data_IF_752419400240
#
_entry.id   IF_752419400240
#
_cell.length_a   1.000
_cell.length_b   1.000
_cell.length_c   1.000
_cell.angle_alpha   90.00
_cell.angle_beta   90.00
_cell.angle_gamma   90.00
#
_symmetry.space_group_name_H-M   'P 1'
#
loop_
_entity.id
_entity.type
_entity.pdbx_description
1 polymer ?
#
# COMPACT_ATOMS: atom_id res chain seq x y z
N UNK A 1 2.29 -12.38 2.23
CA UNK A 1 2.81 -11.91 3.84
C UNK A 1 4.35 -11.12 3.87
N UNK A 2 5.17 -12.10 3.86
CA UNK A 2 6.50 -12.10 3.96
C UNK A 2 6.95 -11.10 2.91
N UNK A 3 6.41 -10.42 2.05
CA UNK A 3 7.04 -9.52 0.87
C UNK A 3 6.74 -8.06 2.09
N UNK A 4 5.39 -8.10 2.60
CA UNK A 4 4.91 -7.15 3.39
C UNK A 4 6.04 -7.16 4.53
N UNK A 5 6.55 -7.86 5.40
CA UNK A 5 7.17 -8.00 6.98
C UNK A 5 8.30 -7.78 6.39
N UNK A 6 9.20 -8.33 5.06
CA UNK A 6 10.54 -7.53 4.96
C UNK A 6 10.21 -6.29 4.31
N UNK A 7 9.78 -5.78 3.79
CA UNK A 7 9.25 -4.33 3.08
C UNK A 7 9.21 -3.16 3.73
N UNK A 8 8.16 -3.41 4.36
CA UNK A 8 7.27 -2.46 5.63
C UNK A 8 7.76 -2.62 7.05
N UNK A 9 8.19 -3.84 7.20
CA UNK A 9 8.70 -4.07 8.65
C UNK A 9 7.66 -3.26 9.51
N UNK A 10 6.32 -3.52 9.72
CA UNK A 10 5.35 -3.25 10.73
C UNK A 10 5.72 -4.11 11.92
N UNK A 11 5.36 -3.12 12.86
CA UNK A 11 5.47 -3.38 14.51
C UNK A 11 4.53 -4.75 14.53
N UNK A 12 5.93 -5.34 15.64
CA UNK A 12 5.69 -6.57 15.85
C UNK A 12 5.16 -6.43 17.44
N UNK A 13 4.13 -7.05 18.00
CA UNK A 13 3.96 -7.05 19.32
C UNK A 13 3.38 -8.49 20.18
N UNK A 14 4.46 -8.93 20.85
CA UNK A 14 4.01 -10.52 21.68
C UNK A 14 3.64 -9.83 23.22
N UNK A 15 2.50 -10.47 23.49
CA UNK A 15 1.98 -9.38 25.16
C UNK A 15 1.03 -10.90 25.30
N UNK A 16 1.26 -11.03 27.30
CA UNK A 16 1.00 -12.42 27.83
C UNK A 16 0.05 -11.14 29.39
N UNK A 17 -0.88 -12.41 29.53
CA UNK A 17 -1.30 -11.65 30.87
C UNK A 17 -0.19 -12.62 31.54
N UNK A 18 0.33 -12.10 33.11
CA UNK A 18 0.57 -12.29 34.14
C UNK A 18 0.24 -12.55 35.45
N UNK A 19 0.50 -13.44 36.49
CA UNK A 19 0.62 -13.42 37.92
C UNK A 19 1.35 -14.30 39.19
N UNK A 20 1.16 -13.77 40.35
CA UNK A 20 1.90 -14.75 41.29
C UNK A 20 0.99 -15.20 42.18
N UNK A 21 1.21 -16.14 43.13
CA UNK A 21 0.37 -16.26 43.79
C UNK A 21 0.96 -15.10 45.44
N UNK A 22 -0.02 -15.43 46.27
CA UNK A 22 0.25 -14.30 47.59
C UNK A 22 1.06 -14.20 47.93
N UNK A 23 1.72 -16.13 48.39
CA UNK A 23 2.28 -16.55 48.88
C UNK A 23 3.55 -17.21 48.92
N UNK A 24 4.04 -16.75 47.58
CA UNK A 24 5.14 -17.66 46.93
C UNK A 24 5.86 -16.37 45.81
N UNK A 25 7.21 -15.99 45.94
CA UNK A 25 7.87 -15.30 44.96
C UNK A 25 7.64 -15.74 43.74
N UNK A 26 8.04 -14.95 42.47
CA UNK A 26 8.08 -15.42 41.34
C UNK A 26 9.03 -14.99 40.23
N UNK A 27 9.66 -15.36 39.38
CA UNK A 27 10.37 -14.72 38.11
C UNK A 27 9.59 -15.50 36.76
N UNK A 28 9.37 -14.39 35.74
CA UNK A 28 8.52 -14.52 34.62
C UNK A 28 9.62 -13.62 33.75
N UNK A 29 10.07 -14.79 32.58
CA UNK A 29 10.48 -13.99 31.13
C UNK A 29 10.39 -14.59 29.94
N UNK A 30 10.05 -13.34 29.23
CA UNK A 30 9.44 -13.70 27.74
C UNK A 30 10.75 -13.73 27.09
N UNK A 31 10.99 -14.14 25.77
CA UNK A 31 11.53 -13.75 24.51
C UNK A 31 11.31 -13.88 23.44
N UNK A 32 11.24 -13.02 22.19
CA UNK A 32 10.45 -13.33 20.94
C UNK A 32 12.02 -13.21 20.37
N UNK A 33 11.84 -14.08 18.77
CA UNK A 33 12.80 -14.23 18.61
C UNK A 33 12.90 -14.46 16.88
N UNK A 34 12.94 -13.63 16.01
CA UNK A 34 12.99 -13.25 14.57
C UNK A 34 14.11 -13.75 13.80
N UNK A 35 13.40 -14.77 13.28
CA UNK A 35 14.29 -16.31 12.67
C UNK A 35 14.27 -16.04 10.94
N UNK A 36 14.95 -16.02 10.63
CA UNK A 36 15.24 -16.53 8.54
C UNK A 36 14.84 -17.84 8.21
N UNK A 37 14.96 -18.38 6.90
CA UNK A 37 14.37 -19.54 6.04
C UNK A 37 15.68 -20.88 6.66
N UNK A 38 16.71 -20.27 7.47
CA UNK A 38 17.64 -21.65 7.84
C UNK A 38 17.51 -21.65 9.37
N UNK A 39 16.47 -20.65 10.32
CA UNK A 39 16.94 -20.56 11.79
C UNK A 39 17.62 -20.37 12.26
N UNK A 40 18.20 -18.90 11.57
CA UNK A 40 19.36 -18.11 12.17
C UNK A 40 18.34 -16.94 12.57
N UNK A 41 18.95 -16.55 13.99
CA UNK A 41 18.70 -15.77 14.39
C UNK A 41 18.96 -14.17 13.77
N UNK A 42 17.79 -13.49 13.56
CA UNK A 42 17.97 -12.26 13.03
C UNK A 42 17.91 -10.93 13.76
N UNK A 43 16.58 -11.00 15.39
CA UNK A 43 16.39 -10.09 16.06
C UNK A 43 16.08 -10.81 17.91
N UNK A 44 16.44 -10.24 18.13
CA UNK A 44 15.80 -11.23 20.05
C UNK A 44 14.98 -9.73 20.95
N UNK A 45 13.74 -9.65 21.31
CA UNK A 45 13.82 -8.85 22.27
C UNK A 45 13.40 -9.81 23.70
N UNK A 46 13.34 -9.51 25.03
CA UNK A 46 13.21 -10.20 25.97
C UNK A 46 12.81 -8.79 27.11
N UNK A 47 11.92 -9.81 27.55
CA UNK A 47 11.31 -8.99 29.33
C UNK A 47 11.27 -10.08 30.22
N UNK A 48 11.26 -9.31 31.36
CA UNK A 48 11.40 -9.83 32.76
C UNK A 48 10.66 -9.35 33.90
N UNK A 49 9.90 -10.35 34.53
CA UNK A 49 9.25 -9.75 36.02
C UNK A 49 9.27 -10.05 36.68
N UNK A 50 9.56 -9.65 38.10
CA UNK A 50 9.96 -10.31 39.34
C UNK A 50 8.83 -9.99 39.60
N UNK A 51 8.19 -10.96 40.60
CA UNK A 51 7.02 -10.71 41.43
C UNK A 51 7.41 -11.23 43.12
N UNK A 52 6.80 -10.64 43.88
CA UNK A 52 7.66 -10.45 45.36
C UNK A 52 6.37 -11.07 46.65
N UNK A 53 7.23 -11.78 47.06
CA UNK A 53 6.72 -12.78 48.13
C UNK A 53 5.74 -12.04 49.24
N UNK A 54 4.47 -12.91 49.29
CA UNK A 54 3.83 -11.98 50.67
C UNK A 54 2.95 -10.83 50.49
N UNK A 55 2.74 -10.52 48.55
CA UNK A 55 1.51 -10.14 48.22
C UNK A 55 1.03 -10.25 47.09
N UNK A 56 -0.35 -9.84 47.50
CA UNK A 56 -1.37 -10.29 46.61
C UNK A 56 -1.79 -9.65 45.28
N UNK A 57 -1.29 -9.97 43.99
CA UNK A 57 -0.90 -9.19 43.04
C UNK A 57 -2.08 -9.60 41.97
N UNK A 58 -2.71 -8.51 41.24
CA UNK A 58 -3.54 -8.75 40.17
C UNK A 58 -3.12 -9.33 38.87
N UNK A 59 -3.83 -9.61 38.13
CA UNK A 59 -3.21 -10.10 36.71
C UNK A 59 -2.58 -8.95 35.89
N UNK A 60 -1.08 -8.65 35.25
CA UNK A 60 -0.59 -7.61 34.65
C UNK A 60 -0.37 -7.57 33.31
N UNK A 61 -0.52 -7.63 32.11
CA UNK A 61 -0.26 -7.46 30.70
C UNK A 61 1.12 -7.10 30.75
N UNK A 62 2.19 -8.01 30.17
CA UNK A 62 3.33 -7.94 29.80
C UNK A 62 3.32 -7.97 28.60
N UNK A 63 3.70 -6.96 28.02
CA UNK A 63 3.84 -6.61 26.25
C UNK A 63 5.43 -6.55 25.65
N UNK A 64 6.16 -7.26 25.03
CA UNK A 64 7.33 -7.04 24.28
C UNK A 64 6.81 -6.51 22.66
N UNK A 65 7.60 -5.44 22.29
CA UNK A 65 7.55 -4.55 20.85
C UNK A 65 8.90 -4.48 20.40
N UNK A 66 8.57 -5.44 18.82
CA UNK A 66 9.78 -5.29 18.17
C UNK A 66 9.62 -4.67 16.73
N UNK A 67 10.43 -3.41 16.78
CA UNK A 67 10.22 -2.28 15.23
C UNK A 67 11.47 -2.53 14.82
N UNK A 68 12.24 -1.95 13.78
CA UNK A 68 12.62 -1.51 12.46
C UNK A 68 13.84 -3.10 12.70
N UNK A 69 12.89 -4.29 12.53
CA UNK A 69 14.24 -5.16 12.47
C UNK A 69 14.78 -5.52 11.23
N UNK A 70 15.55 -6.58 11.28
CA UNK A 70 15.79 -7.14 9.79
C UNK A 70 15.16 -7.36 8.65
N UNK A 71 15.48 -7.77 7.42
CA UNK A 71 14.26 -8.31 6.78
C UNK A 71 14.77 -9.70 6.11
N UNK A 72 13.86 -10.55 5.49
CA UNK A 72 14.40 -11.96 5.33
C UNK A 72 13.58 -13.06 6.52
N UNK A 73 12.91 -12.32 7.27
CA UNK A 73 12.25 -12.89 8.46
C UNK A 73 11.32 -13.92 8.12
N UNK A 74 11.12 -15.27 8.26
CA UNK A 74 10.44 -16.05 7.80
C UNK A 74 9.56 -16.68 9.16
N UNK A 75 10.22 -16.86 10.34
CA UNK A 75 9.51 -17.47 11.74
C UNK A 75 10.08 -16.26 12.72
N UNK A 76 8.48 -16.34 13.70
CA UNK A 76 8.83 -15.64 14.72
C UNK A 76 8.56 -16.99 16.06
N UNK A 77 9.59 -17.06 16.80
CA UNK A 77 9.34 -18.31 17.72
C UNK A 77 9.03 -17.25 19.08
N UNK A 78 8.31 -17.74 19.79
CA UNK A 78 8.15 -17.00 20.81
C UNK A 78 8.54 -18.22 22.33
N UNK A 79 8.76 -17.54 23.44
CA UNK A 79 9.69 -18.60 24.62
C UNK A 79 8.69 -17.80 25.80
N UNK A 80 8.31 -18.53 26.49
CA UNK A 80 7.73 -18.12 27.82
C UNK A 80 8.25 -18.67 28.90
N UNK A 81 8.72 -18.15 29.60
CA UNK A 81 9.33 -18.95 30.96
C UNK A 81 9.04 -18.55 32.62
N UNK A 82 9.02 -19.67 33.11
CA UNK A 82 8.54 -19.03 34.51
C UNK A 82 9.25 -20.32 35.52
N UNK A 83 9.69 -19.73 36.99
CA UNK A 83 9.75 -20.22 38.12
C UNK A 83 9.83 -19.82 39.67
N UNK A 84 9.05 -20.21 40.26
CA UNK A 84 9.32 -19.82 42.20
C UNK A 84 10.16 -19.28 41.87
N UNK A 85 10.44 -18.37 43.24
CA UNK A 85 11.77 -17.71 43.97
C UNK A 85 12.21 -18.77 45.15
N UNK A 86 11.05 -19.72 45.74
CA UNK A 86 11.29 -20.48 46.98
C UNK A 86 11.64 -21.73 46.70
N UNK A 87 12.22 -22.51 45.60
CA UNK A 87 12.15 -23.36 45.37
C UNK A 87 11.35 -24.99 45.72
N UNK A 88 9.84 -23.90 45.77
CA UNK A 88 8.84 -25.19 46.52
C UNK A 88 8.49 -26.27 45.38
N UNK A 89 8.37 -27.97 46.06
CA UNK A 89 7.96 -28.55 45.30
C UNK A 89 6.33 -28.65 44.84
N UNK A 90 6.35 -28.32 43.60
CA UNK A 90 4.68 -28.18 43.20
C UNK A 90 4.84 -27.01 41.96
N UNK A 91 3.55 -26.62 41.97
CA UNK A 91 3.33 -25.27 40.98
C UNK A 91 2.87 -23.97 41.18
N UNK A 92 4.26 -23.37 42.04
CA UNK A 92 4.20 -22.25 42.81
C UNK A 92 4.90 -21.08 42.02
N UNK A 93 5.46 -21.28 40.93
CA UNK A 93 6.14 -20.28 39.93
C UNK A 93 4.51 -19.59 38.97
N UNK A 94 5.23 -18.38 38.44
CA UNK A 94 4.22 -17.50 37.94
C UNK A 94 3.13 -18.01 36.80
N UNK A 95 1.85 -17.76 36.98
CA UNK A 95 0.92 -18.49 36.15
C UNK A 95 0.75 -17.07 34.82
N UNK A 96 0.54 -17.75 33.72
CA UNK A 96 1.17 -17.14 32.33
C UNK A 96 -0.77 -17.33 31.79
N UNK A 97 -1.02 -16.66 31.01
CA UNK A 97 -2.12 -16.85 30.14
C UNK A 97 -2.70 -15.23 29.06
N UNK A 98 -3.14 -15.95 28.24
CA UNK A 98 -3.80 -14.91 26.96
C UNK A 98 -2.92 -14.58 26.58
N UNK A 99 -1.81 -15.06 26.10
CA UNK A 99 -0.73 -15.19 24.78
C UNK A 99 -1.09 -14.50 23.17
N UNK A 100 -0.56 -13.73 23.20
CA UNK A 100 -0.99 -12.84 21.73
C UNK A 100 0.09 -12.50 20.99
N UNK A 101 -0.13 -12.45 19.90
CA UNK A 101 1.08 -12.06 19.17
C UNK A 101 0.57 -10.94 17.67
N UNK A 102 0.82 -10.18 17.95
CA UNK A 102 -0.17 -8.79 16.52
C UNK A 102 1.03 -8.39 16.18
N UNK A 103 0.70 -8.34 14.58
CA UNK A 103 1.51 -7.90 13.49
C UNK A 103 0.68 -6.83 12.85
N UNK A 104 1.65 -5.10 13.35
CA UNK A 104 0.65 -3.82 13.32
C UNK A 104 0.78 -3.80 11.53
N UNK A 105 -0.79 -4.01 10.72
CA UNK A 105 -0.53 -3.90 9.37
C UNK A 105 -1.29 -2.10 8.78
N UNK A 106 -1.87 -1.77 10.11
CA UNK A 106 -2.86 -0.46 10.08
C UNK A 106 -1.51 0.64 9.86
N UNK A 107 -0.04 0.57 10.20
CA UNK A 107 0.43 1.52 9.72
C UNK A 107 1.41 1.42 8.76
N UNK A 108 1.01 0.95 7.92
CA UNK A 108 1.69 0.45 6.28
C UNK A 108 1.35 1.49 5.79
N UNK A 109 1.93 2.70 5.36
CA UNK A 109 1.65 3.65 4.30
C UNK A 109 0.92 2.60 2.75
N UNK A 110 0.27 3.80 2.40
CA UNK A 110 0.09 3.20 0.79
C UNK A 110 1.11 2.78 0.13
N UNK A 111 0.86 1.25 -0.48
CA UNK A 111 1.88 0.54 -1.50
C UNK A 111 1.91 1.58 -2.49
N UNK A 112 2.50 2.30 -3.38
CA UNK A 112 2.33 2.93 -4.45
C UNK A 112 3.45 1.64 -5.64
N UNK A 113 2.63 0.64 -6.39
CA UNK A 113 3.09 -0.12 -7.13
C UNK A 113 3.20 1.05 -8.53
N UNK A 114 3.38 2.40 -9.01
CA UNK A 114 4.06 2.75 -10.16
C UNK A 114 5.77 3.49 -9.56
N UNK A 115 5.74 3.37 -8.43
CA UNK A 115 6.67 4.16 -8.16
C UNK A 115 8.06 4.29 -9.11
N UNK A 116 8.53 3.31 -9.21
CA UNK A 116 9.24 2.78 -10.10
C UNK A 116 9.28 3.17 -11.33
N UNK A 117 8.26 4.08 -11.57
CA UNK A 117 8.01 3.87 -13.14
C UNK A 117 7.18 5.64 -13.27
N UNK A 118 8.47 6.56 -13.67
CA UNK A 118 7.63 7.73 -13.61
C UNK A 118 7.24 7.97 -15.06
N UNK A 119 5.51 7.59 -15.00
CA UNK A 119 5.23 7.58 -16.05
C UNK A 119 5.27 9.14 -16.82
N UNK A 120 5.58 10.41 -16.39
CA UNK A 120 6.21 11.94 -16.68
C UNK A 120 7.80 12.24 -16.44
N UNK A 121 8.59 11.00 -16.56
CA UNK A 121 10.03 11.08 -16.88
C UNK A 121 10.17 11.47 -18.39
N UNK A 122 11.45 11.84 -18.60
CA UNK A 122 11.50 12.09 -19.64
C UNK A 122 11.20 11.07 -20.72
N UNK A 123 11.64 11.57 -22.22
CA UNK A 123 10.57 10.87 -23.52
C UNK A 123 11.19 9.38 -23.85
N UNK A 124 12.33 8.84 -23.28
CA UNK A 124 13.09 7.78 -23.15
C UNK A 124 12.61 6.59 -22.20
N UNK A 125 12.26 7.20 -20.86
CA UNK A 125 11.54 6.99 -19.80
C UNK A 125 9.92 6.59 -20.23
N UNK A 126 9.50 6.87 -20.24
CA UNK A 126 7.71 6.71 -20.64
C UNK A 126 7.44 5.91 -21.84
N UNK A 127 8.67 5.31 -22.78
CA UNK A 127 8.12 4.02 -23.40
C UNK A 127 8.98 2.97 -23.21
N UNK A 128 10.27 3.27 -22.17
CA UNK A 128 10.68 1.92 -21.66
C UNK A 128 9.51 1.24 -20.94
N UNK A 129 8.67 1.82 -19.55
CA UNK A 129 7.87 1.12 -18.76
C UNK A 129 7.12 0.13 -20.00
N UNK A 130 7.23 -1.01 -20.07
CA UNK A 130 6.42 -2.22 -20.68
C UNK A 130 5.06 -2.39 -20.27
N UNK A 131 5.07 -2.19 -19.04
CA UNK A 131 3.80 -2.29 -18.29
C UNK A 131 2.77 -1.37 -19.40
N UNK A 132 3.14 -0.36 -19.52
CA UNK A 132 2.19 0.56 -20.31
C UNK A 132 1.84 0.32 -21.81
N UNK A 133 0.40 0.21 -22.35
CA UNK A 133 0.06 0.36 -23.78
C UNK A 133 -0.79 1.55 -24.01
N UNK A 134 0.06 2.41 -25.01
CA UNK A 134 -0.37 3.80 -25.95
C UNK A 134 -1.02 3.54 -27.30
N UNK A 135 -2.34 3.98 -27.58
CA UNK A 135 -2.45 4.00 -28.84
C UNK A 135 -3.22 5.58 -28.80
N UNK A 136 -2.90 6.04 -30.07
CA UNK A 136 -3.26 7.14 -30.39
C UNK A 136 -2.11 7.90 -30.80
N UNK A 137 -2.50 9.67 -31.43
CA UNK A 137 -1.60 10.26 -31.13
C UNK A 137 -1.04 11.38 -29.65
N UNK A 138 -0.20 10.39 -28.98
CA UNK A 138 -0.36 11.30 -28.02
C UNK A 138 1.18 12.43 -28.07
N UNK A 139 0.75 13.35 -27.36
CA UNK A 139 2.25 14.41 -27.51
C UNK A 139 2.68 14.10 -25.93
N UNK A 140 3.65 14.34 -25.57
CA UNK A 140 4.43 14.46 -24.37
C UNK A 140 4.94 16.02 -24.22
N UNK A 141 4.98 16.95 -23.25
CA UNK A 141 5.27 18.04 -23.11
C UNK A 141 4.96 18.93 -21.97
N UNK A 142 6.11 19.79 -21.65
CA UNK A 142 6.26 20.71 -20.41
C UNK A 142 4.91 21.35 -21.01
N UNK A 143 3.83 21.80 -19.57
CA UNK A 143 3.04 22.65 -19.85
C UNK A 143 3.56 23.93 -20.25
N UNK A 144 2.73 24.34 -21.16
CA UNK A 144 3.21 25.87 -21.30
C UNK A 144 2.54 27.08 -20.74
N UNK A 145 3.14 27.85 -20.70
CA UNK A 145 2.63 29.34 -20.16
C UNK A 145 1.15 29.70 -19.36
N UNK A 146 0.31 29.31 -20.88
CA UNK A 146 -1.18 29.64 -20.92
C UNK A 146 -1.77 28.44 -19.71
N UNK A 147 -1.39 26.78 -19.71
CA UNK A 147 -1.78 26.11 -18.86
C UNK A 147 -0.83 26.48 -17.17
N UNK A 148 -0.15 27.49 -17.35
CA UNK A 148 0.80 28.01 -15.64
C UNK A 148 -0.27 28.27 -14.83
N UNK A 149 -1.52 29.00 -15.30
CA UNK A 149 -2.46 29.76 -14.90
C UNK A 149 -3.69 28.54 -14.45
N UNK A 150 -3.67 27.53 -14.86
CA UNK A 150 -4.39 26.07 -14.58
C UNK A 150 -3.42 25.23 -13.58
N UNK A 151 -1.88 25.33 -13.00
CA UNK A 151 -1.66 24.87 -12.15
C UNK A 151 -2.32 24.91 -10.92
N UNK A 152 -2.61 24.38 -9.90
CA UNK A 152 -2.83 24.24 -8.20
C UNK A 152 -1.06 24.22 -8.35
N UNK A 153 -1.27 24.69 -6.80
CA UNK A 153 0.39 24.50 -6.29
C UNK A 153 0.70 23.10 -6.30
N UNK A 154 0.90 22.23 -7.60
CA UNK A 154 1.91 20.98 -7.71
C UNK A 154 3.20 21.70 -6.77
N UNK A 155 3.69 21.38 -6.30
CA UNK A 155 4.85 21.74 -5.51
C UNK A 155 6.03 20.70 -6.52
N UNK A 156 5.79 21.69 -7.54
CA UNK A 156 6.82 21.30 -8.86
C UNK A 156 7.23 19.78 -8.63
N UNK A 157 6.14 19.38 -8.85
CA UNK A 157 6.23 17.32 -8.53
C UNK A 157 6.30 17.23 -10.33
N UNK A 158 5.49 17.73 -10.85
CA UNK A 158 5.76 16.83 -12.36
C UNK A 158 6.30 18.01 -13.59
N UNK A 159 7.44 17.71 -14.10
CA UNK A 159 7.68 18.59 -15.22
C UNK A 159 7.01 18.50 -16.67
N UNK A 160 6.21 17.27 -16.53
CA UNK A 160 5.68 17.01 -18.03
C UNK A 160 4.66 16.47 -17.97
N UNK A 161 3.67 16.65 -19.43
CA UNK A 161 2.33 15.49 -18.95
C UNK A 161 2.43 15.16 -20.01
N UNK A 162 1.16 14.42 -20.34
CA UNK A 162 0.83 13.56 -21.54
C UNK A 162 -0.29 14.53 -22.06
N UNK A 163 -0.54 15.09 -23.56
CA UNK A 163 -2.15 15.42 -24.00
C UNK A 163 -2.21 15.20 -24.98
N UNK A 164 -3.69 15.01 -25.07
CA UNK A 164 -4.23 14.34 -26.72
C UNK A 164 -4.71 14.90 -27.05
N UNK A 165 -5.15 14.22 -28.39
CA UNK A 165 -5.24 14.95 -29.64
C UNK A 165 -6.83 14.41 -29.90
N UNK A 166 -7.12 14.95 -31.67
CA UNK A 166 -8.36 14.91 -31.77
C UNK A 166 -8.98 14.06 -32.29
N UNK A 167 -8.04 13.14 -32.30
CA UNK A 167 -9.02 11.20 -31.99
C UNK A 167 -8.33 10.75 -31.17
N UNK A 168 -9.21 9.52 -30.78
CA UNK A 168 -9.01 9.02 -29.08
C UNK A 168 -7.89 8.76 -29.17
N UNK A 169 -7.21 9.43 -28.18
CA UNK A 169 -5.75 8.56 -27.40
C UNK A 169 -5.94 7.83 -25.85
N UNK A 170 -5.29 6.67 -25.96
CA UNK A 170 -5.77 5.67 -24.72
C UNK A 170 -4.40 4.92 -24.27
N UNK A 171 -3.86 5.32 -23.07
CA UNK A 171 -3.21 4.55 -22.33
C UNK A 171 -3.81 3.15 -21.37
N UNK A 172 -3.31 1.87 -21.40
CA UNK A 172 -3.38 1.13 -20.61
C UNK A 172 -2.46 0.23 -19.71
N UNK A 173 -2.49 0.53 -18.73
CA UNK A 173 -1.80 -0.51 -17.89
C UNK A 173 -2.06 -1.74 -17.35
N UNK A 174 -1.50 -2.65 -17.36
CA UNK A 174 -1.71 -4.16 -16.97
C UNK A 174 -0.45 -4.62 -16.08
N UNK A 175 -1.06 -4.91 -14.69
CA UNK A 175 -0.41 -5.14 -13.61
C UNK A 175 -0.51 -6.68 -13.15
N UNK A 176 0.82 -7.75 -13.32
CA UNK A 176 0.36 -9.09 -12.86
C UNK A 176 0.84 -8.43 -11.52
N UNK A 177 -0.03 -9.49 -10.34
CA UNK A 177 -0.04 -9.30 -8.88
C UNK A 177 0.79 -10.32 -8.40
N UNK A 178 1.31 -11.22 -9.12
CA UNK A 178 2.03 -12.17 -8.47
C UNK A 178 3.45 -12.11 -8.61
N UNK A 179 3.55 -10.84 -9.64
CA UNK A 179 5.05 -10.09 -9.89
C UNK A 179 5.51 -9.49 -8.67
N UNK A 180 4.51 -8.76 -8.58
CA UNK A 180 4.57 -8.12 -7.07
C UNK A 180 4.83 -8.31 -5.43
N UNK A 181 4.46 -9.37 -5.56
CA UNK A 181 4.45 -9.89 -4.08
C UNK A 181 3.22 -10.00 -3.07
N UNK A 182 2.10 -8.92 -3.53
CA UNK A 182 1.23 -8.69 -3.02
C UNK A 182 -0.02 -9.80 -3.45
N UNK A 183 -0.06 -10.48 -4.42
CA UNK A 183 -1.06 -11.28 -5.03
C UNK A 183 -1.61 -11.99 -3.87
N UNK A 184 -1.33 -12.85 -2.88
CA UNK A 184 -2.13 -13.31 -1.76
C UNK A 184 -2.63 -12.72 -0.98
N UNK A 185 -2.42 -11.18 -0.70
CA UNK A 185 -2.86 -10.43 -0.15
C UNK A 185 -4.74 -9.51 -0.46
N UNK A 186 -4.33 -10.03 -1.91
CA UNK A 186 -5.67 -9.59 -2.30
C UNK A 186 -6.85 -10.62 -2.08
N UNK A 187 -6.60 -11.75 -1.62
CA UNK A 187 -7.62 -12.94 -1.41
C UNK A 187 -8.16 -12.66 0.36
N UNK A 188 -7.22 -12.60 1.18
CA UNK A 188 -7.26 -12.76 2.77
C UNK A 188 -8.07 -11.10 3.00
N UNK A 189 -6.89 -10.68 2.69
CA UNK A 189 -7.19 -8.83 3.22
C UNK A 189 -7.92 -7.87 2.07
N UNK A 190 -7.85 -8.63 0.82
CA UNK A 190 -9.02 -7.15 0.22
C UNK A 190 -8.68 -6.28 0.39
N UNK A 191 -7.42 -5.68 0.27
CA UNK A 191 -7.09 -4.32 0.32
C UNK A 191 -7.72 -3.29 -0.47
N UNK A 192 -7.74 -1.83 0.06
CA UNK A 192 -8.43 -0.76 -1.03
C UNK A 192 -7.55 -0.69 -2.29
N UNK A 193 -8.31 -0.69 -3.52
CA UNK A 193 -7.11 -0.36 -4.69
C UNK A 193 -7.61 1.02 -5.11
N UNK A 194 -6.41 2.01 -5.05
CA UNK A 194 -7.06 3.02 -5.82
C UNK A 194 -6.12 3.69 -6.31
N UNK A 195 -6.69 4.25 -7.31
CA UNK A 195 -5.72 4.65 -8.67
C UNK A 195 -6.83 6.78 -8.96
N UNK A 196 -5.61 7.20 -8.93
CA UNK A 196 -5.38 8.78 -9.37
C UNK A 196 -4.22 9.35 -10.32
N UNK A 197 -4.99 10.51 -11.17
CA UNK A 197 -4.46 11.20 -11.77
C UNK A 197 -4.67 12.56 -11.95
N UNK A 198 -3.74 13.64 -12.35
CA UNK A 198 -3.94 14.78 -12.49
C UNK A 198 -4.58 15.13 -14.04
N UNK A 199 -5.91 15.53 -13.55
CA UNK A 199 -5.96 16.14 -15.37
C UNK A 199 -6.42 17.58 -15.73
N UNK A 200 -6.44 17.94 -16.69
CA UNK A 200 -6.76 19.43 -16.67
C UNK A 200 -7.54 19.66 -18.26
N UNK A 201 -8.22 20.75 -19.01
CA UNK A 201 -8.37 20.95 -20.19
C UNK A 201 -8.37 22.33 -20.59
N UNK A 202 -7.64 22.38 -21.80
CA UNK A 202 -7.29 23.68 -22.59
C UNK A 202 -8.45 24.49 -22.33
N UNK A 203 -8.29 25.81 -22.05
CA UNK A 203 -9.20 26.70 -22.08
C UNK A 203 -10.28 27.10 -23.47
N UNK A 204 -8.81 26.89 -24.36
CA UNK A 204 -9.94 27.55 -25.75
C UNK A 204 -10.49 26.32 -26.62
N UNK A 205 -10.61 24.96 -25.99
CA UNK A 205 -11.02 23.84 -26.60
C UNK A 205 -11.94 23.19 -25.59
N UNK A 206 -12.77 22.03 -25.88
CA UNK A 206 -13.78 21.48 -25.47
C UNK A 206 -12.92 20.29 -25.23
N UNK A 207 -12.96 18.75 -24.54
CA UNK A 207 -12.45 17.81 -23.75
C UNK A 207 -12.91 16.46 -23.51
N UNK A 208 -12.77 15.17 -23.87
CA UNK A 208 -13.56 14.43 -23.24
C UNK A 208 -11.97 13.49 -22.92
N UNK A 209 -12.40 12.68 -21.26
CA UNK A 209 -11.64 12.14 -20.61
C UNK A 209 -12.30 10.83 -19.94
N UNK A 210 -11.93 10.09 -20.07
CA UNK A 210 -12.56 8.47 -19.54
C UNK A 210 -11.17 7.77 -18.80
N UNK A 211 -11.35 7.50 -17.42
CA UNK A 211 -10.43 6.68 -17.26
C UNK A 211 -11.51 5.38 -16.72
N UNK A 212 -11.13 4.24 -16.31
CA UNK A 212 -11.12 2.85 -15.28
C UNK A 212 -10.41 2.23 -14.71
N UNK A 213 -10.51 1.63 -13.41
CA UNK A 213 -9.63 0.68 -12.90
C UNK A 213 -10.17 -0.47 -12.78
N UNK A 214 -10.01 -1.47 -13.18
CA UNK A 214 -10.61 -3.22 -13.00
C UNK A 214 -9.77 -4.08 -12.54
N UNK A 215 -9.91 -4.90 -11.52
CA UNK A 215 -9.61 -5.83 -11.07
C UNK A 215 -10.23 -7.01 -11.48
N UNK A 216 -8.81 -8.07 -11.95
CA UNK A 216 -9.06 -9.64 -12.90
C UNK A 216 -8.88 -10.38 -12.27
N UNK A 217 -9.10 -11.80 -12.64
CA UNK A 217 -8.87 -12.77 -11.90
C UNK A 217 -7.64 -13.12 -12.70
N UNK A 218 -7.55 -14.74 -12.59
CA UNK A 218 -6.21 -15.37 -13.19
C UNK A 218 -6.39 -16.02 -14.72
N UNK A 219 -7.73 -15.75 -14.94
CA UNK A 219 -8.36 -15.61 -16.88
C UNK A 219 -8.54 -14.49 -17.21
N UNK A 220 -8.08 -13.55 -16.86
CA UNK A 220 -8.45 -12.40 -17.49
C UNK A 220 -9.83 -11.74 -17.33
N UNK A 221 -10.98 -12.09 -16.27
CA UNK A 221 -11.77 -11.68 -16.39
C UNK A 221 -12.28 -10.75 -15.33
N UNK A 222 -12.59 -9.27 -16.05
CA UNK A 222 -12.99 -8.43 -14.51
C UNK A 222 -14.44 -8.72 -13.68
N UNK A 223 -13.38 -8.54 -12.34
CA UNK A 223 -14.35 -9.05 -11.02
C UNK A 223 -14.75 -8.65 -10.46
N UNK A 224 -14.30 -6.92 -10.44
CA UNK A 224 -14.78 -5.92 -10.14
C UNK A 224 -14.10 -4.76 -10.95
N UNK A 225 -14.88 -3.69 -11.04
CA UNK A 225 -14.67 -2.03 -11.49
C UNK A 225 -14.69 -0.84 -11.21
N UNK A 226 -14.12 0.05 -11.30
CA UNK A 226 -15.15 1.48 -11.02
C UNK A 226 -14.68 2.78 -12.81
N UNK A 227 -15.31 3.79 -12.69
CA UNK A 227 -14.59 4.13 -13.83
C UNK A 227 -15.04 5.52 -13.84
N UNK A 228 -14.69 7.05 -14.48
CA UNK A 228 -14.77 7.91 -14.10
C UNK A 228 -14.75 8.79 -15.73
N UNK A 229 -16.30 9.19 -16.17
CA UNK A 229 -16.30 10.33 -17.31
C UNK A 229 -16.30 11.79 -17.25
N UNK A 230 -15.86 12.31 -17.79
CA UNK A 230 -15.49 13.67 -17.79
C UNK A 230 -15.76 14.88 -18.90
N UNK A 231 -16.02 15.57 -19.12
CA UNK A 231 -16.82 16.37 -20.27
C UNK A 231 -16.57 17.85 -20.09
N UNK A 232 -15.60 18.36 -20.68
CA UNK A 232 -14.90 19.93 -20.56
C UNK A 232 -15.93 20.76 -21.91
N UNK A 233 -16.57 21.89 -21.37
CA UNK A 233 -16.83 23.29 -22.25
C UNK A 233 -15.30 23.85 -22.71
N UNK A 234 -15.71 24.53 -24.03
CA UNK A 234 -14.89 24.92 -24.37
C UNK A 234 -14.96 26.73 -23.85
N UNK A 235 -13.92 27.35 -23.61
CA UNK A 235 -14.13 28.79 -22.76
C UNK A 235 -14.38 28.77 -21.28
N UNK A 236 -13.86 27.50 -20.43
CA UNK A 236 -13.93 27.80 -19.05
C UNK A 236 -12.41 27.07 -18.96
N UNK A 237 -11.74 27.71 -18.31
CA UNK A 237 -10.37 27.90 -17.96
C UNK A 237 -10.46 26.83 -16.20
N UNK A 238 -10.52 25.70 -16.51
CA UNK A 238 -10.22 24.93 -15.58
C UNK A 238 -8.18 24.74 -14.73
N UNK A 239 -8.73 24.59 -13.41
CA UNK A 239 -7.33 24.18 -12.50
C UNK A 239 -7.24 22.58 -12.80
N UNK A 240 -5.76 22.18 -12.45
CA UNK A 240 -5.50 20.75 -12.50
C UNK A 240 -6.43 20.19 -11.35
N UNK A 241 -7.22 19.13 -11.63
CA UNK A 241 -7.82 18.30 -10.95
C UNK A 241 -7.49 16.69 -10.68
N UNK A 242 -7.58 16.11 -9.40
CA UNK A 242 -6.81 15.54 -9.30
C UNK A 242 -8.47 14.27 -9.42
N UNK A 243 -8.01 13.23 -10.38
CA UNK A 243 -9.53 11.95 -10.79
C UNK A 243 -8.73 11.29 -9.78
N UNK A 244 -9.45 10.51 -9.19
CA UNK A 244 -9.89 9.75 -8.14
C UNK A 244 -10.82 8.15 -8.61
N UNK A 245 -10.29 6.87 -8.75
CA UNK A 245 -10.66 5.80 -8.85
C UNK A 245 -10.77 4.84 -7.39
N UNK A 246 -11.48 4.44 -7.29
CA UNK A 246 -10.98 2.99 -5.96
C UNK A 246 -12.20 2.22 -5.67
N UNK A 247 -12.04 1.16 -5.24
CA UNK A 247 -12.07 -0.32 -5.36
C UNK A 247 -11.85 -0.44 -4.06
N UNK A 248 -12.77 -1.03 -2.56
CA UNK A 248 -12.79 -1.64 -1.66
C UNK A 248 -13.90 -2.48 -0.78
N UNK A 249 -14.46 -2.73 -1.75
CA UNK A 249 -15.19 -4.15 -1.50
C UNK A 249 -14.84 -5.27 -2.90
N UNK A 250 -14.41 -6.09 -3.16
CA UNK A 250 -14.68 -6.91 -4.12
C UNK A 250 -13.99 -8.31 -3.90
N UNK A 251 -14.84 -9.71 -4.55
CA UNK A 251 -14.53 -10.89 -4.35
C UNK A 251 -12.59 -11.50 -4.81
N UNK A 252 -13.01 -12.48 -3.78
CA UNK A 252 -11.09 -13.41 -3.90
C UNK A 252 -10.71 -13.49 -4.86
N UNK A 253 -9.55 -13.67 -5.39
CA UNK A 253 -9.04 -14.40 -6.68
C UNK A 253 -8.63 -13.12 -8.22
N UNK A 254 -8.43 -11.46 -7.20
CA UNK A 254 -7.75 -10.39 -8.01
C UNK A 254 -6.43 -11.34 -8.26
N UNK A 255 -5.87 -11.18 -9.31
CA UNK A 255 -4.25 -11.49 -10.07
C UNK A 255 -3.97 -10.51 -10.61
N UNK A 256 -5.09 -9.61 -11.45
CA UNK A 256 -4.37 -8.25 -12.13
C UNK A 256 -5.34 -7.13 -11.71
N UNK A 257 -4.36 -5.93 -11.91
CA UNK A 257 -4.98 -4.23 -11.86
C UNK A 257 -4.88 -4.03 -13.35
N UNK A 258 -5.97 -3.56 -14.00
CA UNK A 258 -5.89 -3.16 -15.15
C UNK A 258 -6.70 -1.42 -15.31
N UNK A 259 -5.78 -0.71 -15.56
CA UNK A 259 -5.81 0.75 -15.34
C UNK A 259 -6.11 1.17 -16.83
N UNK A 260 -7.04 1.93 -17.55
CA UNK A 260 -7.31 3.00 -18.89
C UNK A 260 -7.64 3.94 -18.37
N UNK A 261 -6.58 5.36 -19.16
CA UNK A 261 -7.10 6.09 -19.19
C UNK A 261 -7.34 6.78 -20.87
N UNK A 262 -8.06 7.69 -21.17
CA UNK A 262 -8.18 7.58 -22.83
C UNK A 262 -9.04 9.63 -22.42
N UNK A 263 -8.58 10.08 -23.86
CA UNK A 263 -9.47 11.59 -24.01
C UNK A 263 -8.89 11.85 -25.69
N UNK A 264 -9.95 12.87 -25.82
CA UNK A 264 -9.55 13.81 -27.10
C UNK A 264 -10.30 14.83 -26.64
N UNK A 265 -10.30 15.62 -27.78
CA UNK A 265 -10.51 16.73 -27.89
C UNK A 265 -12.19 16.49 -28.52
N UNK A 266 -13.10 18.32 -28.63
CA UNK A 266 -14.52 17.99 -29.52
C UNK A 266 -14.92 18.94 -30.45
N UNK A 267 -13.63 19.23 -30.70
CA UNK A 267 -13.58 19.63 -31.96
C UNK A 267 -13.21 19.30 -33.09
N UNK A 268 -12.08 18.14 -32.93
CA UNK A 268 -11.47 18.10 -34.01
C UNK A 268 -10.21 19.02 -35.08
N UNK A 269 -9.57 19.80 -34.36
CA UNK A 269 -8.79 20.45 -33.80
C UNK A 269 -7.71 19.32 -34.51
N UNK A 270 -7.21 20.02 -35.53
CA UNK A 270 -5.71 19.25 -35.89
C UNK A 270 -4.51 19.46 -34.82
N UNK A 271 -3.71 18.87 -34.23
CA UNK A 271 -2.83 19.64 -32.85
C UNK A 271 -3.61 18.52 -31.61
N UNK A 272 -2.93 18.71 -30.72
CA UNK A 272 -3.21 18.51 -29.56
C UNK A 272 -3.92 19.57 -28.80
N UNK A 273 -4.91 19.00 -28.51
CA UNK A 273 -6.07 20.03 -27.90
C UNK A 273 -6.96 19.60 -27.00
N UNK A 274 -6.70 18.22 -26.41
CA UNK A 274 -7.29 17.67 -26.10
C UNK A 274 -7.05 17.70 -24.61
N UNK A 275 -7.76 16.83 -23.54
CA UNK A 275 -7.38 16.68 -22.28
C UNK A 275 -5.69 16.54 -22.14
N UNK A 276 -5.34 16.75 -20.70
CA UNK A 276 -3.70 16.97 -20.58
C UNK A 276 -4.15 15.98 -18.74
N UNK A 277 -3.28 15.05 -19.22
CA UNK A 277 -3.15 14.02 -18.11
C UNK A 277 -1.42 14.06 -17.58
N UNK A 278 -1.38 13.86 -16.10
CA UNK A 278 -0.05 13.83 -15.41
C UNK A 278 -0.47 13.19 -14.07
N UNK A 279 0.79 12.51 -13.15
CA UNK A 279 0.85 12.06 -11.80
C UNK A 279 0.10 11.26 -11.23
N UNK A 280 -0.07 10.34 -12.45
CA UNK A 280 -0.49 8.61 -11.97
C UNK A 280 0.16 8.06 -11.27
N UNK A 281 -0.81 7.06 -10.18
CA UNK A 281 -1.13 6.64 -9.25
C UNK A 281 -1.43 5.61 -8.83
N UNK A 282 -0.86 4.25 -8.53
CA UNK A 282 -1.66 3.27 -8.13
C UNK A 282 -1.47 2.65 -6.77
N UNK A 283 -2.12 2.93 -5.84
CA UNK A 283 -1.58 2.41 -4.31
C UNK A 283 -2.81 1.57 -3.78
N UNK A 284 -1.92 0.36 -3.06
CA UNK A 284 -2.38 -0.49 -2.12
C UNK A 284 -2.82 -0.16 -1.17
N UNK A 285 -4.12 0.14 0.07
CA UNK A 285 -4.27 0.01 1.07
C UNK A 285 -4.57 -0.64 1.50
N UNK A 286 -3.89 -1.25 3.03
CA UNK A 286 -4.39 -1.90 3.77
C UNK A 286 -5.38 -1.14 4.79
N UNK A 287 -6.71 -1.57 4.85
CA UNK A 287 -7.44 -0.84 5.68
C UNK A 287 -8.23 -2.01 6.50
#
# INVERSE_FOLDING_TARGET
>A
MTHIINTYQPAITFSEWVVNRADCGSKYRSVITLLDDSNRVLAVEKTEKIFEQWQLQKWKKIEIKIQSYPSKIRYIRIQSEGRDTQFWEGHYGVKIAGSELKIHLDNIPPMNLLNDTNPNGDEVTRYADSRWNFNGPWKYTVPVFLDYYCHPNFENKFENCFETSYLECKKILEMDLNKTGISGMMDYFRPTIIFSEWIVNRADCGSKYYSSLELLDKSHRVIAETKDQRRYRRWHLQKWEKMTLQIHVYPPGVRFIRVTSSGKDTQFWEGHYGIKIAGSELLVKLT
#
